data_IF_719105433035
#
_entry.id   IF_719105433035
#
_cell.length_a   1.000
_cell.length_b   1.000
_cell.length_c   1.000
_cell.angle_alpha   90.00
_cell.angle_beta   90.00
_cell.angle_gamma   90.00
#
_symmetry.space_group_name_H-M   'P 1'
#
loop_
_entity.id
_entity.type
_entity.pdbx_description
1 polymer ?
#
# COMPACT_ATOMS: atom_id res chain seq x y z
N UNK A 1 6.70 41.08 20.09
CA UNK A 1 5.77 40.74 20.30
C UNK A 1 6.12 39.02 21.39
N UNK A 2 6.36 39.00 22.45
CA UNK A 2 6.14 37.53 22.56
C UNK A 2 5.46 36.80 23.29
N UNK A 3 5.25 35.38 22.60
CA UNK A 3 4.43 34.69 22.63
C UNK A 3 4.87 33.41 23.61
N UNK A 4 3.67 33.38 24.44
CA UNK A 4 3.79 32.19 25.62
C UNK A 4 3.99 31.16 25.15
N UNK A 5 4.73 30.19 25.65
CA UNK A 5 5.13 28.59 25.03
C UNK A 5 4.24 27.95 26.13
N UNK A 6 3.01 27.48 25.98
CA UNK A 6 2.04 26.70 27.05
C UNK A 6 2.48 25.61 26.63
N UNK A 7 3.29 24.90 27.36
CA UNK A 7 3.61 23.61 27.31
C UNK A 7 1.87 22.28 27.38
N UNK A 8 1.69 22.22 26.14
CA UNK A 8 0.57 20.96 25.85
C UNK A 8 1.36 19.65 26.54
N UNK A 9 0.58 19.51 27.36
CA UNK A 9 0.78 18.39 27.91
C UNK A 9 -0.01 16.97 27.21
N UNK A 10 0.03 16.67 26.16
CA UNK A 10 -0.29 15.81 25.31
C UNK A 10 -0.90 14.62 26.56
N UNK A 11 -1.58 14.45 27.31
CA UNK A 11 -1.79 13.10 27.93
C UNK A 11 -1.99 12.29 26.66
N UNK A 12 -0.90 11.19 26.96
CA UNK A 12 -0.89 9.70 25.94
C UNK A 12 -2.19 8.64 26.73
N UNK A 13 -3.35 8.90 25.77
CA UNK A 13 -4.29 8.18 26.30
C UNK A 13 -3.44 6.51 25.67
N UNK A 14 -3.45 6.21 26.86
CA UNK A 14 -2.53 4.39 26.89
C UNK A 14 -3.81 3.80 26.23
N UNK A 15 -5.21 4.12 26.61
CA UNK A 15 -5.80 3.75 26.09
C UNK A 15 -6.70 3.86 24.42
N UNK A 16 -4.95 4.63 23.63
CA UNK A 16 -5.16 4.88 22.28
C UNK A 16 -5.21 3.34 21.73
N UNK A 17 -6.74 2.28 21.50
CA UNK A 17 -7.80 1.76 20.56
C UNK A 17 -6.27 0.58 20.49
N UNK A 18 -7.11 -0.25 21.15
CA UNK A 18 -6.58 -1.92 20.82
C UNK A 18 -8.33 -1.93 20.13
N UNK A 19 -8.69 -1.95 19.12
CA UNK A 19 -9.77 -1.75 18.02
C UNK A 19 -10.28 -3.68 18.79
N UNK A 20 -11.57 -3.68 18.50
CA UNK A 20 -12.36 -4.67 19.11
C UNK A 20 -12.17 -5.64 18.28
N UNK A 21 -12.17 -6.92 17.87
CA UNK A 21 -12.54 -7.84 17.10
C UNK A 21 -13.11 -7.40 16.07
N UNK A 22 -14.67 -7.28 16.54
CA UNK A 22 -15.64 -6.98 15.48
C UNK A 22 -15.15 -5.69 14.42
N UNK A 23 -14.77 -4.54 15.32
CA UNK A 23 -14.21 -3.42 14.43
C UNK A 23 -12.51 -3.88 13.42
N UNK A 24 -11.87 -4.87 13.44
CA UNK A 24 -10.75 -5.37 12.91
C UNK A 24 -11.81 -6.16 11.41
N UNK A 25 -12.40 -6.85 12.04
CA UNK A 25 -13.64 -8.04 11.11
C UNK A 25 -13.95 -7.08 10.23
N UNK A 26 -14.63 -5.66 10.50
CA UNK A 26 -15.41 -4.78 9.99
C UNK A 26 -14.51 -4.06 8.80
N UNK A 27 -13.35 -3.82 8.77
CA UNK A 27 -12.21 -2.83 8.15
C UNK A 27 -11.87 -4.02 7.09
N UNK A 28 -11.27 -5.43 7.43
CA UNK A 28 -11.04 -6.27 6.87
C UNK A 28 -11.62 -6.34 5.20
N UNK A 29 -13.43 -6.65 6.03
CA UNK A 29 -14.59 -6.59 5.23
C UNK A 29 -14.71 -6.02 3.97
N UNK A 30 -14.57 -4.58 4.56
CA UNK A 30 -14.52 -3.19 4.08
C UNK A 30 -13.43 -3.20 3.01
N UNK A 31 -11.72 -3.53 3.17
CA UNK A 31 -10.61 -3.84 2.47
C UNK A 31 -10.84 -4.86 1.58
N UNK A 32 -11.58 -5.82 1.69
CA UNK A 32 -11.96 -7.09 0.74
C UNK A 32 -12.81 -6.61 -0.41
N UNK A 33 -14.04 -5.88 0.01
CA UNK A 33 -14.61 -5.43 -0.90
C UNK A 33 -13.77 -4.00 -1.74
N UNK A 34 -13.59 -3.36 -1.39
CA UNK A 34 -12.23 -2.73 -2.24
C UNK A 34 -11.63 -3.20 -3.17
N UNK A 35 -11.25 -3.58 -2.72
CA UNK A 35 -9.88 -5.00 -3.97
C UNK A 35 -10.40 -5.43 -4.67
N UNK A 36 -11.95 -6.36 -3.78
CA UNK A 36 -13.39 -6.86 -5.12
C UNK A 36 -13.76 -5.44 -6.24
N UNK A 37 -14.33 -4.69 -5.93
CA UNK A 37 -14.44 -3.83 -6.84
C UNK A 37 -12.86 -2.84 -7.63
N UNK A 38 -11.75 -2.69 -7.25
CA UNK A 38 -10.72 -2.57 -7.50
C UNK A 38 -10.54 -3.57 -9.01
N UNK A 39 -10.25 -4.28 -9.08
CA UNK A 39 -10.38 -5.56 -10.04
C UNK A 39 -11.45 -5.78 -10.93
N UNK A 40 -12.83 -5.37 -10.25
CA UNK A 40 -14.04 -5.03 -11.43
C UNK A 40 -13.85 -4.06 -12.63
N UNK A 41 -13.40 -3.11 -11.74
CA UNK A 41 -13.52 -1.62 -12.47
C UNK A 41 -12.32 -1.69 -12.85
N UNK A 42 -11.26 -2.38 -13.28
CA UNK A 42 -10.33 -2.86 -14.06
C UNK A 42 -10.55 -3.83 -15.25
N UNK A 43 -11.09 -4.66 -15.08
CA UNK A 43 -11.92 -5.59 -16.31
C UNK A 43 -13.17 -5.37 -16.63
N UNK A 44 -13.88 -4.08 -16.55
CA UNK A 44 -15.14 -3.64 -16.74
C UNK A 44 -15.05 -2.59 -18.31
N UNK A 45 -15.04 -2.86 -18.72
CA UNK A 45 -15.49 -2.05 -20.11
C UNK A 45 -16.31 -1.12 -19.77
N UNK A 46 -17.43 -1.96 -19.69
CA UNK A 46 -19.08 -1.04 -19.80
C UNK A 46 -19.26 0.32 -19.18
N UNK A 47 -19.59 1.73 -19.84
CA UNK A 47 -19.45 2.78 -19.74
C UNK A 47 -20.78 3.26 -18.58
N UNK A 48 -21.82 2.45 -19.08
CA UNK A 48 -23.11 2.52 -18.36
C UNK A 48 -23.03 1.65 -17.06
N UNK A 49 -21.54 1.03 -16.29
CA UNK A 49 -21.90 0.39 -15.21
C UNK A 49 -23.10 0.89 -14.07
N UNK A 50 -24.12 0.05 -13.62
CA UNK A 50 -24.75 0.53 -12.84
C UNK A 50 -23.97 0.55 -11.10
N UNK A 51 -22.59 0.06 -11.09
CA UNK A 51 -21.84 0.25 -9.61
C UNK A 51 -21.67 1.98 -9.85
N UNK A 52 -21.98 2.49 -8.79
CA UNK A 52 -21.72 3.94 -8.84
C UNK A 52 -19.48 3.97 -8.11
N UNK A 53 -19.46 2.70 -7.22
CA UNK A 53 -17.89 2.59 -7.68
C UNK A 53 -17.29 2.06 -8.39
N UNK A 54 -17.46 1.25 -9.20
CA UNK A 54 -16.79 1.48 -10.58
C UNK A 54 -16.69 2.41 -11.14
N UNK A 55 -17.50 3.69 -11.37
CA UNK A 55 -17.50 4.81 -11.95
C UNK A 55 -16.23 5.43 -10.94
N UNK A 56 -16.10 5.38 -9.90
CA UNK A 56 -15.06 6.17 -8.95
C UNK A 56 -13.71 5.90 -9.47
N UNK A 57 -14.22 4.32 -9.42
CA UNK A 57 -12.45 3.88 -9.50
C UNK A 57 -12.09 3.76 -10.68
N UNK A 58 -12.69 3.92 -11.96
CA UNK A 58 -12.37 4.10 -13.11
C UNK A 58 -11.71 5.68 -13.17
N UNK A 59 -12.47 6.65 -12.69
CA UNK A 59 -12.13 8.16 -12.21
C UNK A 59 -10.67 8.09 -12.43
N UNK A 60 -10.75 7.46 -10.70
CA UNK A 60 -9.29 7.64 -10.20
C UNK A 60 -7.91 6.88 -11.21
N UNK A 61 -8.51 5.81 -11.56
CA UNK A 61 -7.86 5.13 -12.76
C UNK A 61 -6.75 6.25 -14.38
N UNK A 62 -7.94 6.94 -14.40
CA UNK A 62 -7.97 7.92 -15.42
C UNK A 62 -7.26 8.87 -14.96
N UNK A 63 -7.83 9.54 -13.67
CA UNK A 63 -6.50 10.58 -12.91
C UNK A 63 -5.34 10.22 -12.87
N UNK A 64 -4.97 9.11 -12.44
CA UNK A 64 -3.64 8.99 -12.37
C UNK A 64 -2.62 8.47 -13.38
N UNK A 65 -3.38 8.47 -14.65
CA UNK A 65 -2.72 8.20 -16.37
C UNK A 65 -2.23 9.71 -16.49
N UNK A 66 -3.38 10.86 -16.68
CA UNK A 66 -3.37 12.42 -16.94
C UNK A 66 -2.51 13.22 -16.09
N UNK A 67 -2.70 13.06 -14.23
CA UNK A 67 -2.23 13.96 -13.67
C UNK A 67 -0.93 14.42 -13.63
N UNK A 68 -0.61 15.78 -14.30
CA UNK A 68 0.64 15.82 -14.15
C UNK A 68 1.55 16.76 -13.20
N UNK A 69 0.49 16.35 -12.03
CA UNK A 69 1.29 16.64 -10.36
C UNK A 69 1.32 15.19 -9.67
N UNK A 70 1.57 14.25 -10.84
CA UNK A 70 2.07 12.85 -10.17
C UNK A 70 3.29 12.36 -9.55
N UNK A 71 4.12 13.56 -10.35
CA UNK A 71 5.25 13.63 -10.83
C UNK A 71 6.10 14.07 -9.46
N UNK A 72 5.50 15.00 -8.47
CA UNK A 72 5.64 16.20 -7.85
C UNK A 72 5.93 15.43 -6.51
N UNK A 73 4.45 14.38 -6.46
CA UNK A 73 4.15 13.37 -5.42
C UNK A 73 3.07 14.07 -4.27
N UNK A 74 2.76 15.58 -4.55
CA UNK A 74 1.53 16.44 -4.11
C UNK A 74 0.15 15.69 -4.02
N UNK A 75 -0.01 14.83 -4.81
CA UNK A 75 -1.46 14.37 -5.47
C UNK A 75 -2.06 13.47 -4.81
N UNK A 76 -3.29 13.56 -4.13
CA UNK A 76 -4.04 12.80 -2.63
C UNK A 76 -4.37 12.01 -3.64
N UNK A 77 -5.07 11.95 -4.76
CA UNK A 77 -5.51 10.91 -5.37
C UNK A 77 -4.58 10.00 -6.29
N UNK A 78 -3.70 10.44 -6.49
CA UNK A 78 -2.33 9.93 -6.97
C UNK A 78 -1.72 8.55 -6.21
N UNK A 79 -1.90 9.55 -4.96
CA UNK A 79 -1.14 8.87 -3.19
C UNK A 79 -2.27 7.84 -3.27
N UNK A 80 -3.47 7.82 -3.55
CA UNK A 80 -4.32 7.11 -3.43
C UNK A 80 -4.80 6.13 -4.04
N UNK A 81 -4.71 6.18 -5.21
CA UNK A 81 -4.63 5.37 -6.52
C UNK A 81 -3.43 4.33 -5.77
N UNK A 82 -2.09 4.96 -5.84
CA UNK A 82 -1.19 3.82 -5.39
C UNK A 82 -0.90 2.89 -4.05
N UNK A 83 -2.09 3.28 -3.39
CA UNK A 83 -2.02 2.78 -2.41
C UNK A 83 -2.75 1.73 -2.51
N UNK A 84 -3.80 1.86 -3.21
CA UNK A 84 -4.52 0.57 -3.60
C UNK A 84 -4.05 -0.92 -4.46
N UNK A 85 -3.03 -0.16 -5.33
CA UNK A 85 -2.52 -0.72 -6.38
C UNK A 85 -1.44 -1.64 -5.49
N UNK A 86 -0.98 -0.83 -4.55
CA UNK A 86 0.32 -1.72 -3.73
C UNK A 86 -0.55 -2.61 -3.01
N UNK A 87 -1.35 -2.49 -2.25
CA UNK A 87 -1.85 -3.38 -1.33
C UNK A 87 -2.63 -4.68 -1.99
N UNK A 88 -3.24 -4.44 -3.17
CA UNK A 88 -3.79 -5.65 -3.95
C UNK A 88 -2.42 -6.21 -4.64
N UNK A 89 -1.68 -5.66 -5.15
CA UNK A 89 -0.09 -5.97 -5.56
C UNK A 89 0.19 -7.40 -4.64
N UNK A 90 0.12 -7.15 -3.21
CA UNK A 90 0.77 -7.49 -2.02
C UNK A 90 -0.17 -9.15 -1.93
N UNK A 91 -1.01 -9.19 -2.39
CA UNK A 91 -1.92 -10.14 -2.06
C UNK A 91 -2.11 -11.16 -3.27
N UNK A 92 -1.72 -10.17 -4.63
CA UNK A 92 -2.60 -11.03 -5.96
C UNK A 92 -1.47 -12.09 -6.05
N UNK A 93 -2.34 -13.33 -6.59
CA UNK A 93 -1.19 -13.89 -6.86
C UNK A 93 -2.00 -14.49 -8.42
N UNK A 94 -2.44 -13.86 -9.18
CA UNK A 94 -2.94 -14.14 -10.26
C UNK A 94 -2.06 -13.80 -11.62
N UNK A 95 -1.60 -14.59 -12.65
CA UNK A 95 -1.10 -14.30 -13.59
C UNK A 95 -1.22 -13.53 -14.85
N UNK A 96 -2.89 -13.40 -15.10
CA UNK A 96 -3.31 -12.40 -15.75
C UNK A 96 -3.67 -11.68 -14.80
N UNK A 97 -3.61 -10.38 -14.38
CA UNK A 97 -4.53 -9.78 -13.19
C UNK A 97 -4.70 -8.47 -14.33
N UNK A 98 -6.29 -8.14 -14.29
CA UNK A 98 -6.41 -7.31 -14.75
C UNK A 98 -6.04 -5.99 -14.65
N UNK A 99 -5.82 -5.97 -13.30
CA UNK A 99 -5.49 -4.66 -12.82
C UNK A 99 -4.17 -4.07 -13.12
N UNK A 100 -4.20 -2.81 -13.46
CA UNK A 100 -2.75 -2.24 -14.14
C UNK A 100 -1.83 -2.17 -12.95
N UNK A 101 -0.54 -2.34 -13.69
CA UNK A 101 0.26 -2.15 -12.23
C UNK A 101 0.82 -3.38 -11.69
N UNK A 102 -0.11 -4.15 -11.66
CA UNK A 102 -0.20 -5.13 -10.67
C UNK A 102 1.18 -6.36 -10.46
N UNK A 103 1.36 -6.89 -11.90
CA UNK A 103 2.49 -7.14 -12.67
C UNK A 103 3.77 -6.44 -12.21
N UNK A 104 4.11 -5.62 -12.57
CA UNK A 104 5.46 -4.71 -12.37
C UNK A 104 5.56 -4.12 -10.95
N UNK A 105 4.21 -4.29 -9.91
CA UNK A 105 4.50 -3.72 -8.45
C UNK A 105 4.51 -4.97 -7.93
N UNK A 106 4.20 -6.63 -7.89
CA UNK A 106 4.20 -7.66 -7.72
C UNK A 106 5.67 -7.85 -7.85
N UNK A 107 6.55 -7.93 -9.15
CA UNK A 107 7.72 -8.33 -9.71
C UNK A 107 8.77 -6.98 -9.03
N UNK A 108 8.30 -5.94 -8.71
CA UNK A 108 9.44 -5.07 -8.10
C UNK A 108 9.49 -5.50 -5.70
N UNK A 109 8.11 -5.85 -5.79
CA UNK A 109 8.10 -6.57 -4.02
C UNK A 109 9.12 -7.77 -3.86
N UNK A 110 9.03 -8.24 -4.91
CA UNK A 110 9.64 -9.92 -5.24
C UNK A 110 11.54 -9.47 -5.44
N UNK A 111 11.59 -8.93 -6.08
CA UNK A 111 12.74 -8.37 -6.39
C UNK A 111 13.48 -7.53 -4.60
N UNK A 112 12.93 -6.63 -4.64
CA UNK A 112 13.11 -6.82 -2.96
C UNK A 112 13.39 -7.28 -2.02
N UNK A 113 12.22 -8.17 -2.02
CA UNK A 113 12.59 -9.61 -1.07
C UNK A 113 13.71 -10.01 -0.95
N UNK A 114 13.81 -10.38 -2.09
CA UNK A 114 15.19 -11.38 -2.63
C UNK A 114 16.44 -10.52 -2.66
N UNK A 115 16.14 -9.08 -2.53
CA UNK A 115 18.03 -8.38 -2.37
C UNK A 115 17.85 -8.43 -0.63
N UNK A 116 17.06 -8.23 0.33
CA UNK A 116 16.68 -8.12 1.76
C UNK A 116 17.69 -9.30 2.03
N UNK A 117 17.09 -10.50 1.51
CA UNK A 117 17.05 -11.70 2.05
C UNK A 117 18.76 -12.27 1.77
N UNK A 118 19.43 -11.62 0.64
CA UNK A 118 21.12 -11.70 0.04
C UNK A 118 21.59 -10.78 0.90
N UNK A 119 20.90 -9.56 1.60
CA UNK A 119 21.90 -9.14 2.64
C UNK A 119 22.19 -10.13 3.90
N UNK A 120 21.06 -10.35 4.13
CA UNK A 120 20.70 -11.70 5.48
C UNK A 120 21.75 -12.22 5.41
N UNK A 121 21.83 -13.03 4.28
CA UNK A 121 22.46 -13.70 4.06
C UNK A 121 24.07 -13.63 4.22
N UNK A 122 24.73 -12.73 3.45
CA UNK A 122 25.77 -11.94 3.33
C UNK A 122 26.14 -11.50 5.12
N UNK A 123 25.26 -10.98 5.28
CA UNK A 123 25.13 -10.50 6.98
C UNK A 123 25.93 -11.44 7.69
N UNK A 124 25.42 -12.70 7.86
CA UNK A 124 25.34 -14.14 8.72
C UNK A 124 26.40 -14.76 8.20
N UNK A 125 26.91 -14.60 6.87
CA UNK A 125 28.55 -15.03 6.34
C UNK A 125 29.28 -14.54 7.10
N UNK A 126 29.68 -13.03 7.29
CA UNK A 126 30.24 -12.05 7.65
C UNK A 126 30.72 -12.08 9.17
N UNK A 127 29.64 -12.23 10.27
CA UNK A 127 29.21 -12.98 11.52
C UNK A 127 30.23 -14.12 11.74
N UNK A 128 30.12 -14.91 11.23
CA UNK A 128 30.35 -16.22 11.23
C UNK A 128 32.00 -16.37 11.18
N UNK A 129 32.52 -15.59 9.94
CA UNK A 129 34.20 -15.51 9.53
C UNK A 129 34.83 -14.40 10.41
N UNK A 130 33.44 -13.48 10.59
CA UNK A 130 34.83 -12.81 12.64
C UNK A 130 34.54 -13.41 13.36
N UNK A 131 34.12 -14.55 13.76
CA UNK A 131 33.78 -15.11 15.27
C UNK A 131 35.22 -16.02 15.11
N UNK A 132 35.04 -17.21 13.79
CA UNK A 132 36.14 -17.74 13.73
C UNK A 132 37.62 -17.04 13.74
N UNK A 133 38.18 -15.68 13.62
CA UNK A 133 38.74 -15.12 13.29
C UNK A 133 39.77 -14.25 14.48
N UNK A 134 38.69 -14.25 15.28
CA UNK A 134 38.34 -13.77 16.95
C UNK A 134 38.36 -15.13 18.09
N UNK A 135 39.36 -16.17 18.07
CA UNK A 135 39.32 -16.90 19.00
C UNK A 135 39.43 -16.69 20.59
#
# INVERSE_FOLDING_TARGET
>A
HPHALERHVRKFDETRSRLTEEERQQRANQLQRTMHMLVHASACSNPACPSSNCAKIKRLFQHAMTCPKKIHGNCQLCWRMWSLLQVHAKQCTVTDCPVPRCRELRELSRSQAARREDQRRRAYRAMLTSQAANP
#
